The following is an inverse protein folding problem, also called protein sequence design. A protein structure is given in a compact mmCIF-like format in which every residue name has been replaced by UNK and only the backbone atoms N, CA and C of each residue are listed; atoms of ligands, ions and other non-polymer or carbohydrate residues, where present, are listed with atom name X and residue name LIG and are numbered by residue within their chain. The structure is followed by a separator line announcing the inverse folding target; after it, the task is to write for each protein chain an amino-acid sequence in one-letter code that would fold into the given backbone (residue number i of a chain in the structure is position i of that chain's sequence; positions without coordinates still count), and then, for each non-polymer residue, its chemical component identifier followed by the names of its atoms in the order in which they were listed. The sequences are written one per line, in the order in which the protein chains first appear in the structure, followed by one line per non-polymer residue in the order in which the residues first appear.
data_IF_553214000904
#
_entry.id   IF_553214000904
#
_cell.length_a   1.000
_cell.length_b   1.000
_cell.length_c   1.000
_cell.angle_alpha   90.00
_cell.angle_beta   90.00
_cell.angle_gamma   90.00
#
_symmetry.space_group_name_H-M   'P 1'
#
loop_
_entity.id
_entity.type
_entity.pdbx_description
1 polymer ?
#
# COMPACT_ATOMS: atom_id res chain seq x y z
N UNK A 1 -33.85 -13.33 -36.13
CA UNK A 1 -33.84 -14.27 -35.73
C UNK A 1 -32.53 -13.27 -34.93
N UNK A 2 -32.52 -13.38 -33.69
CA UNK A 2 -31.72 -12.70 -32.73
C UNK A 2 -30.72 -13.63 -32.93
N UNK A 3 -29.42 -13.30 -32.70
CA UNK A 3 -28.08 -14.00 -32.96
C UNK A 3 -27.51 -14.71 -31.25
N UNK A 4 -27.79 -15.95 -31.35
CA UNK A 4 -27.53 -16.11 -29.80
C UNK A 4 -26.44 -15.46 -29.73
N UNK A 5 -25.97 -14.37 -28.42
CA UNK A 5 -24.79 -13.79 -27.91
C UNK A 5 -23.92 -14.50 -27.65
N UNK A 6 -22.53 -14.48 -28.58
CA UNK A 6 -21.46 -15.24 -28.78
C UNK A 6 -21.03 -14.92 -27.42
N UNK A 7 -21.18 -16.06 -26.28
CA UNK A 7 -20.49 -15.63 -24.85
C UNK A 7 -19.65 -17.07 -24.40
N UNK A 8 -18.31 -16.59 -23.78
CA UNK A 8 -16.85 -17.31 -23.18
C UNK A 8 -17.07 -16.93 -22.31
N UNK A 9 -16.42 -18.59 -21.58
CA UNK A 9 -16.07 -17.83 -20.14
C UNK A 9 -14.13 -17.92 -20.63
N UNK A 10 -14.15 -17.61 -19.30
CA UNK A 10 -12.59 -16.69 -19.12
C UNK A 10 -12.29 -17.63 -17.58
N UNK A 11 -10.82 -18.52 -17.61
CA UNK A 11 -10.35 -19.33 -16.68
C UNK A 11 -9.29 -18.55 -16.51
N UNK A 12 -8.67 -18.35 -15.40
CA UNK A 12 -7.56 -17.65 -14.86
C UNK A 12 -6.37 -18.99 -14.27
N UNK A 13 -5.42 -18.62 -14.23
CA UNK A 13 -4.25 -19.49 -13.23
C UNK A 13 -4.80 -19.39 -11.53
N UNK A 14 -5.06 -19.79 -10.91
CA UNK A 14 -5.13 -19.29 -9.67
C UNK A 14 -7.06 -19.53 -9.28
N UNK A 15 -7.55 -19.05 -10.09
CA UNK A 15 -8.94 -19.27 -9.93
C UNK A 15 -10.40 -19.89 -11.19
N UNK A 16 -9.48 -20.47 -11.57
CA UNK A 16 -10.31 -21.78 -12.37
C UNK A 16 -11.57 -20.37 -13.65
N UNK A 17 -12.94 -21.32 -13.89
CA UNK A 17 -13.48 -20.17 -14.47
C UNK A 17 -14.50 -19.20 -13.77
N UNK A 18 -14.10 -17.77 -13.68
CA UNK A 18 -14.35 -16.87 -12.99
C UNK A 18 -14.68 -15.39 -13.52
N UNK A 19 -15.27 -15.70 -14.55
CA UNK A 19 -15.37 -14.49 -15.65
C UNK A 19 -16.21 -14.65 -17.02
N UNK A 20 -17.99 -14.46 -17.36
CA UNK A 20 -17.65 -14.88 -18.22
C UNK A 20 -18.52 -13.41 -19.26
N UNK A 21 -18.22 -13.29 -20.23
CA UNK A 21 -18.24 -12.01 -21.35
C UNK A 21 -18.85 -12.42 -22.53
N UNK A 22 -20.10 -11.37 -22.68
CA UNK A 22 -21.21 -12.09 -23.81
C UNK A 22 -21.16 -10.63 -24.97
N UNK A 23 -21.01 -11.17 -26.04
CA UNK A 23 -20.91 -10.41 -27.32
C UNK A 23 -20.21 -9.31 -27.13
N UNK A 24 -18.31 -9.46 -26.82
CA UNK A 24 -17.74 -8.37 -26.29
C UNK A 24 -16.45 -8.62 -26.06
N UNK A 25 -16.13 -9.17 -28.09
CA UNK A 25 -15.06 -9.44 -28.20
C UNK A 25 -13.48 -8.24 -27.68
N UNK A 26 -14.06 -7.20 -28.11
CA UNK A 26 -12.89 -6.04 -27.74
C UNK A 26 -12.81 -5.80 -26.13
N UNK A 27 -13.37 -6.14 -25.10
CA UNK A 27 -12.92 -6.27 -24.11
C UNK A 27 -12.31 -7.39 -23.17
N UNK A 28 -12.24 -8.83 -24.08
CA UNK A 28 -11.13 -9.87 -24.03
C UNK A 28 -10.29 -9.57 -24.91
N UNK A 29 -9.97 -8.87 -25.70
CA UNK A 29 -8.82 -8.27 -26.23
C UNK A 29 -8.14 -7.34 -25.23
N UNK A 30 -8.87 -6.56 -24.67
CA UNK A 30 -8.44 -5.27 -24.00
C UNK A 30 -7.68 -6.02 -22.44
N UNK A 31 -8.60 -7.21 -22.02
CA UNK A 31 -8.28 -7.66 -20.87
C UNK A 31 -7.34 -8.28 -21.08
N UNK A 32 -7.05 -9.47 -22.25
CA UNK A 32 -5.89 -9.94 -22.21
C UNK A 32 -4.49 -9.12 -22.53
N UNK A 33 -4.51 -8.09 -22.96
CA UNK A 33 -3.18 -7.29 -23.08
C UNK A 33 -3.33 -6.56 -21.80
N UNK A 34 -3.81 -6.03 -21.01
CA UNK A 34 -3.65 -5.66 -19.37
C UNK A 34 -3.34 -6.71 -18.61
N UNK A 35 -4.12 -7.26 -18.80
CA UNK A 35 -3.30 -9.43 -18.26
C UNK A 35 -1.88 -9.79 -18.73
N UNK A 36 -1.08 -9.23 -19.61
CA UNK A 36 -0.18 -9.78 -20.44
C UNK A 36 0.42 -11.06 -19.16
N UNK A 37 0.67 -10.62 -18.08
CA UNK A 37 1.29 -11.75 -17.20
C UNK A 37 0.67 -12.41 -17.00
N UNK A 38 -0.78 -12.52 -16.72
CA UNK A 38 -1.40 -13.61 -15.62
C UNK A 38 -2.41 -14.18 -17.32
N UNK A 39 -2.07 -15.54 -17.56
CA UNK A 39 -2.80 -16.22 -18.75
C UNK A 39 -4.38 -16.44 -18.09
N UNK A 40 -4.84 -16.07 -19.40
CA UNK A 40 -6.10 -16.66 -19.74
C UNK A 40 -6.55 -17.07 -20.73
N UNK A 41 -7.22 -18.47 -19.61
CA UNK A 41 -7.57 -19.85 -21.61
C UNK A 41 -9.02 -19.03 -21.28
N UNK A 42 -9.59 -19.28 -22.62
CA UNK A 42 -11.03 -18.76 -23.18
C UNK A 42 -11.69 -20.29 -23.93
N UNK A 43 -12.86 -20.47 -23.22
CA UNK A 43 -13.35 -21.38 -23.33
C UNK A 43 -15.09 -20.96 -23.54
N UNK A 44 -15.46 -21.99 -23.90
CA UNK A 44 -16.90 -21.70 -24.85
C UNK A 44 -18.37 -21.75 -23.46
N UNK A 45 -18.83 -20.84 -23.34
CA UNK A 45 -19.83 -20.24 -22.08
C UNK A 45 -21.02 -21.97 -22.33
N UNK A 46 -20.95 -22.22 -20.72
CA UNK A 46 -21.21 -23.62 -21.06
C UNK A 46 -22.08 -23.53 -19.13
N UNK A 47 -23.85 -23.83 -19.01
CA UNK A 47 -23.91 -23.76 -17.81
C UNK A 47 -24.63 -22.57 -17.20
N UNK A 48 -24.47 -22.71 -15.93
CA UNK A 48 -24.26 -21.26 -14.87
C UNK A 48 -23.41 -20.57 -14.84
N UNK A 49 -23.52 -19.08 -15.00
CA UNK A 49 -22.67 -17.84 -15.56
C UNK A 49 -22.04 -17.75 -13.84
N UNK A 50 -20.24 -17.55 -14.22
CA UNK A 50 -19.91 -17.22 -13.03
C UNK A 50 -20.29 -15.96 -12.06
N UNK A 51 -19.82 -15.34 -10.92
CA UNK A 51 -20.69 -13.92 -10.21
C UNK A 51 -20.20 -13.11 -11.54
N UNK A 52 -18.78 -12.79 -11.97
CA UNK A 52 -18.37 -12.26 -12.54
C UNK A 52 -18.99 -12.53 -13.89
N UNK A 53 -19.40 -11.23 -14.64
CA UNK A 53 -20.11 -11.56 -15.91
C UNK A 53 -20.10 -10.19 -16.36
N UNK A 54 -19.84 -10.03 -17.60
CA UNK A 54 -19.77 -8.55 -18.50
C UNK A 54 -20.82 -9.06 -19.81
N UNK A 55 -21.65 -8.21 -20.10
CA UNK A 55 -22.26 -8.24 -21.74
C UNK A 55 -22.66 -6.84 -21.83
N UNK A 56 -22.59 -6.55 -23.76
CA UNK A 56 -22.57 -5.05 -23.79
C UNK A 56 -24.57 -4.83 -23.50
N UNK A 57 -24.53 -3.65 -23.95
CA UNK A 57 -25.52 -2.94 -23.56
C UNK A 57 -25.41 -1.19 -23.72
N UNK A 58 -26.17 -1.42 -24.83
CA UNK A 58 -26.62 -0.13 -25.92
C UNK A 58 -24.96 -0.12 -26.59
N UNK A 59 -24.43 1.06 -26.16
CA UNK A 59 -23.05 1.16 -26.56
C UNK A 59 -21.92 0.99 -25.84
N UNK A 60 -22.16 0.53 -24.66
CA UNK A 60 -21.19 -0.04 -23.95
C UNK A 60 -21.39 -1.52 -23.31
N UNK A 61 -20.97 -1.48 -21.98
CA UNK A 61 -21.04 -2.51 -21.33
C UNK A 61 -21.55 -2.84 -19.86
N UNK A 62 -22.20 -3.44 -19.53
CA UNK A 62 -22.53 -3.86 -17.92
C UNK A 62 -21.83 -5.10 -17.38
N UNK A 63 -21.34 -4.51 -16.11
CA UNK A 63 -20.54 -5.59 -15.49
C UNK A 63 -21.36 -5.93 -14.44
N UNK A 64 -21.32 -6.98 -13.88
CA UNK A 64 -22.26 -7.68 -12.39
C UNK A 64 -21.16 -8.17 -11.80
N UNK A 65 -20.95 -8.25 -10.65
CA UNK A 65 -20.04 -9.07 -9.75
C UNK A 65 -20.68 -9.12 -8.11
N UNK A 66 -19.98 -9.63 -7.37
CA UNK A 66 -20.19 -9.72 -5.68
C UNK A 66 -20.23 -8.01 -5.63
N UNK A 67 -18.83 -7.54 -5.39
CA UNK A 67 -18.99 -6.11 -5.20
C UNK A 67 -20.14 -5.15 -5.98
N UNK A 68 -20.55 -5.32 -6.76
CA UNK A 68 -21.28 -4.94 -7.92
C UNK A 68 -22.72 -5.46 -7.87
N UNK A 69 -23.76 -5.05 -7.14
CA UNK A 69 -24.75 -6.23 -6.89
C UNK A 69 -25.74 -5.18 -8.06
N UNK A 70 -26.09 -4.00 -7.91
CA UNK A 70 -26.82 -4.00 -8.80
C UNK A 70 -26.35 -3.55 -10.73
N UNK A 71 -25.40 -4.18 -10.29
CA UNK A 71 -24.09 -3.35 -11.40
C UNK A 71 -23.71 -1.93 -11.98
N UNK A 72 -22.57 -2.53 -13.33
CA UNK A 72 -22.12 -1.22 -13.80
C UNK A 72 -21.86 -0.97 -14.70
N UNK A 73 -22.27 0.39 -15.22
CA UNK A 73 -22.42 0.75 -16.64
C UNK A 73 -20.92 1.09 -17.09
N UNK A 74 -20.34 0.51 -18.40
CA UNK A 74 -18.88 1.09 -19.14
C UNK A 74 -18.76 1.01 -19.86
N UNK A 75 -18.42 2.40 -20.34
CA UNK A 75 -18.70 3.19 -21.55
C UNK A 75 -17.38 2.61 -22.40
N UNK A 76 -16.17 2.32 -22.98
CA UNK A 76 -15.48 1.48 -23.22
C UNK A 76 -15.04 0.40 -22.86
N UNK A 77 -13.96 -0.62 -23.77
CA UNK A 77 -13.54 -1.30 -23.48
C UNK A 77 -12.04 -1.60 -22.11
N UNK A 78 -11.67 -0.65 -22.43
CA UNK A 78 -10.41 0.19 -21.08
C UNK A 78 -11.00 -0.21 -19.94
N UNK A 79 -12.49 0.86 -20.05
CA UNK A 79 -12.68 0.99 -18.49
C UNK A 79 -13.24 0.29 -18.09
N UNK A 80 -14.48 -1.06 -19.00
CA UNK A 80 -14.49 -2.60 -18.51
C UNK A 80 -13.45 -3.34 -18.20
N UNK A 81 -12.27 -3.31 -19.25
CA UNK A 81 -10.90 -4.37 -18.65
C UNK A 81 -10.27 -4.05 -17.65
N UNK A 82 -10.58 -2.35 -16.89
CA UNK A 82 -10.25 -1.94 -15.53
C UNK A 82 -10.69 -2.22 -14.24
N UNK A 83 -12.55 -2.38 -14.60
CA UNK A 83 -12.87 -2.53 -13.57
C UNK A 83 -13.55 -4.24 -13.50
N UNK A 84 -13.01 -4.87 -14.58
CA UNK A 84 -13.05 -6.53 -14.39
C UNK A 84 -12.04 -6.95 -13.91
N UNK A 85 -10.57 -6.09 -14.12
CA UNK A 85 -9.39 -6.40 -13.44
C UNK A 85 -9.48 -6.36 -12.16
N UNK A 86 -10.08 -5.26 -11.23
CA UNK A 86 -10.01 -5.02 -10.05
C UNK A 86 -11.07 -6.09 -9.45
N UNK A 87 -11.95 -6.90 -9.72
CA UNK A 87 -13.44 -7.99 -9.29
C UNK A 87 -12.39 -9.11 -9.55
N UNK A 88 -11.45 -9.41 -10.45
CA UNK A 88 -10.53 -10.71 -10.54
C UNK A 88 -9.36 -10.78 -9.41
N UNK A 89 -8.75 -9.36 -9.02
CA UNK A 89 -7.71 -9.31 -8.41
C UNK A 89 -8.30 -9.51 -6.75
N UNK A 90 -9.82 -8.89 -6.81
CA UNK A 90 -10.21 -9.13 -5.22
C UNK A 90 -10.79 -10.80 -4.55
N UNK A 91 -11.22 -11.51 -5.98
CA UNK A 91 -11.20 -12.97 -6.37
C UNK A 91 -10.24 -13.52 -5.76
N UNK A 92 -9.24 -12.59 -6.28
CA UNK A 92 -7.86 -13.79 -5.82
C UNK A 92 -7.80 -13.70 -4.52
N UNK A 93 -7.51 -12.65 -3.82
CA UNK A 93 -7.59 -12.59 -2.09
C UNK A 93 -8.53 -13.23 -1.25
N UNK A 94 -9.75 -13.45 -1.91
CA UNK A 94 -10.68 -13.47 -1.22
C UNK A 94 -10.66 -15.25 -1.38
N UNK A 95 -9.83 -15.50 -2.15
CA UNK A 95 -9.85 -17.82 -2.54
C UNK A 95 -8.08 -17.61 -1.53
N UNK A 96 -7.12 -16.68 -1.13
CA UNK A 96 -5.75 -16.45 -1.05
C UNK A 96 -5.65 -15.85 0.16
N UNK A 97 -6.48 -16.20 1.68
CA UNK A 97 -6.43 -15.33 2.51
C UNK A 97 -5.08 -15.10 3.28
N UNK A 98 -4.41 -16.26 3.23
CA UNK A 98 -3.25 -16.09 3.69
C UNK A 98 -2.56 -15.22 2.91
N UNK A 99 -2.40 -14.84 1.69
CA UNK A 99 -2.12 -13.32 1.10
C UNK A 99 -1.88 -12.37 1.30
N UNK A 100 -1.39 -11.41 1.75
CA UNK A 100 -1.98 -9.65 1.58
C UNK A 100 -1.94 -8.70 0.29
N UNK A 101 -2.83 -7.96 -0.19
CA UNK A 101 -2.76 -7.22 -1.69
C UNK A 101 -2.27 -6.18 -0.95
N UNK A 102 -1.11 -5.65 -1.35
CA UNK A 102 0.07 -4.09 -0.92
C UNK A 102 -0.69 -3.62 -2.43
N UNK A 103 -0.95 -2.60 -2.04
CA UNK A 103 -1.44 -1.26 -2.77
C UNK A 103 -0.63 -0.36 -3.58
N UNK A 104 0.11 -0.87 -4.42
CA UNK A 104 1.54 -0.27 -4.95
C UNK A 104 2.24 -0.64 -6.29
N UNK A 105 3.08 0.08 -6.87
CA UNK A 105 3.74 -0.78 -7.73
C UNK A 105 4.73 -1.09 -7.06
N UNK A 106 5.58 -2.31 -7.94
CA UNK A 106 6.48 -2.74 -7.77
C UNK A 106 7.35 -3.40 -9.09
N UNK A 107 8.96 -3.33 -8.65
CA UNK A 107 9.80 -3.36 -9.80
C UNK A 107 11.02 -4.01 -8.84
N UNK A 108 11.84 -5.05 -9.83
CA UNK A 108 12.65 -6.01 -9.72
C UNK A 108 13.80 -4.73 -10.21
N UNK A 109 14.89 -4.53 -8.96
CA UNK A 109 16.26 -3.91 -8.73
C UNK A 109 16.94 -5.37 -8.29
N UNK A 110 17.84 -5.75 -9.44
CA UNK A 110 18.81 -6.73 -8.59
C UNK A 110 18.42 -7.92 -7.96
N UNK A 111 17.48 -8.19 -8.39
CA UNK A 111 16.74 -9.71 -8.17
C UNK A 111 16.00 -9.68 -7.00
N UNK A 112 15.49 -8.19 -6.22
CA UNK A 112 14.83 -7.68 -5.12
C UNK A 112 13.83 -6.78 -5.54
N UNK A 113 12.57 -6.66 -5.05
CA UNK A 113 11.01 -5.91 -5.27
C UNK A 113 12.16 -4.65 -4.09
N UNK A 114 11.53 -3.69 -5.09
CA UNK A 114 11.37 -2.56 -4.86
C UNK A 114 9.59 -2.36 -5.00
N UNK A 115 9.41 -1.62 -3.94
CA UNK A 115 8.00 -1.36 -3.42
C UNK A 115 7.59 -0.10 -3.44
N UNK A 116 6.34 0.82 -3.64
CA UNK A 116 6.03 1.94 -3.85
C UNK A 116 4.15 1.85 -3.78
N UNK A 117 4.32 1.44 -1.88
CA UNK A 117 3.29 1.92 -1.61
C UNK A 117 2.99 3.39 -1.77
N UNK A 118 1.53 3.77 -2.11
CA UNK A 118 1.43 5.20 -1.97
C UNK A 118 -0.57 4.96 -1.61
N UNK A 119 -1.10 6.17 -1.90
CA UNK A 119 -2.41 6.75 -1.85
C UNK A 119 -2.94 6.85 -3.53
N UNK A 120 -4.11 7.12 -3.49
CA UNK A 120 -4.11 7.50 -4.96
C UNK A 120 -3.68 9.06 -5.45
N UNK A 121 -3.12 8.92 -6.66
CA UNK A 121 -2.87 10.16 -7.61
C UNK A 121 -0.93 10.67 -7.34
N UNK A 122 -0.60 9.39 -6.46
CA UNK A 122 1.17 9.69 -6.29
C UNK A 122 2.02 9.60 -7.49
N UNK A 123 1.65 9.39 -8.51
CA UNK A 123 2.78 9.09 -9.55
C UNK A 123 2.79 7.89 -9.83
N UNK A 124 2.18 6.91 -8.39
CA UNK A 124 2.72 5.04 -8.81
C UNK A 124 3.05 5.01 -10.18
N UNK A 125 1.99 4.65 -11.10
CA UNK A 125 1.84 3.84 -12.20
C UNK A 125 2.58 4.91 -13.80
N UNK A 126 2.81 5.90 -13.16
CA UNK A 126 3.83 6.75 -14.23
C UNK A 126 5.03 6.56 -14.01
N UNK A 127 5.66 6.03 -12.63
CA UNK A 127 7.02 5.69 -11.99
C UNK A 127 6.97 3.80 -12.46
N UNK A 128 6.21 3.55 -12.38
CA UNK A 128 6.56 1.85 -12.64
C UNK A 128 6.48 1.84 -14.14
N UNK A 129 5.77 2.62 -14.90
CA UNK A 129 6.12 2.95 -16.42
C UNK A 129 7.49 3.21 -17.03
N UNK A 130 7.69 4.05 -16.01
CA UNK A 130 9.32 4.82 -16.56
C UNK A 130 10.11 3.62 -16.04
N UNK A 131 10.19 2.75 -14.99
CA UNK A 131 11.05 1.96 -14.89
C UNK A 131 10.92 0.87 -15.82
N UNK A 132 9.41 0.49 -16.37
CA UNK A 132 10.10 -0.20 -17.88
C UNK A 132 10.55 0.27 -18.91
N UNK A 133 10.41 1.35 -19.12
CA UNK A 133 11.09 2.21 -20.09
C UNK A 133 12.48 2.41 -19.88
N UNK A 134 13.05 2.50 -18.10
CA UNK A 134 14.75 2.34 -18.23
C UNK A 134 14.99 0.80 -18.37
N UNK A 135 14.05 -0.10 -18.73
CA UNK A 135 14.56 -1.24 -18.80
C UNK A 135 14.53 -2.25 -17.79
N UNK A 136 14.07 -1.57 -16.55
CA UNK A 136 13.91 -2.89 -15.37
C UNK A 136 12.15 -3.57 -15.50
N UNK A 137 12.47 -4.60 -14.74
CA UNK A 137 11.14 -5.67 -14.83
C UNK A 137 10.06 -5.12 -13.98
N UNK A 138 8.90 -4.97 -14.13
CA UNK A 138 7.45 -4.82 -13.67
C UNK A 138 7.09 -5.89 -12.64
N UNK A 139 6.80 -5.88 -11.62
CA UNK A 139 5.83 -7.08 -10.62
C UNK A 139 4.91 -6.26 -10.55
N UNK A 140 4.43 -5.48 -10.30
CA UNK A 140 3.39 -5.05 -10.06
C UNK A 140 2.70 -3.26 -9.94
N UNK A 141 1.52 -2.61 -10.64
CA UNK A 141 1.83 -1.63 -10.11
C UNK A 141 0.43 -0.68 -9.72
N UNK A 142 -0.34 -1.44 -9.81
CA UNK A 142 -1.59 -1.03 -8.67
C UNK A 142 -1.54 -2.43 -7.75
N UNK A 143 -1.28 -3.70 -7.44
CA UNK A 143 -1.19 -4.26 -6.62
C UNK A 143 0.22 -5.10 -6.93
N UNK A 144 0.58 -5.87 -5.51
CA UNK A 144 1.34 -6.96 -5.61
C UNK A 144 0.96 -7.95 -4.03
N UNK A 145 1.24 -9.06 -4.46
CA UNK A 145 0.44 -9.59 -3.84
C UNK A 145 1.90 -10.36 -2.77
N UNK A 146 1.65 -9.85 -1.53
CA UNK A 146 2.58 -10.47 -0.30
C UNK A 146 2.31 -11.88 -0.08
N UNK A 147 2.76 -13.06 -0.09
CA UNK A 147 2.93 -13.87 0.23
C UNK A 147 3.53 -14.50 1.85
N UNK A 148 2.76 -15.43 2.30
CA UNK A 148 2.92 -15.83 4.01
C UNK A 148 4.58 -15.87 4.31
N UNK A 149 5.28 -16.16 3.27
CA UNK A 149 6.80 -16.59 3.52
C UNK A 149 7.37 -14.78 3.24
N UNK A 150 6.56 -14.23 3.41
CA UNK A 150 7.00 -12.36 3.21
C UNK A 150 7.93 -11.66 1.97
N UNK A 151 7.68 -12.79 0.95
CA UNK A 151 7.98 -12.49 -0.86
C UNK A 151 7.03 -11.94 -1.36
N UNK A 152 7.26 -10.50 -2.22
CA UNK A 152 6.23 -10.02 -3.20
C UNK A 152 6.15 -11.07 -4.27
N UNK A 153 5.15 -11.13 -4.75
CA UNK A 153 4.42 -11.76 -6.10
C UNK A 153 3.62 -11.11 -7.04
N UNK A 154 4.19 -11.36 -8.09
CA UNK A 154 3.45 -10.43 -9.23
C UNK A 154 1.72 -11.41 -9.48
N UNK A 155 1.22 -10.37 -9.89
CA UNK A 155 -0.37 -10.98 -10.22
C UNK A 155 -0.26 -11.21 -12.47
N UNK A 156 0.73 -9.71 -12.59
CA UNK A 156 0.51 -10.01 -14.33
C UNK A 156 0.13 -9.20 -14.82
N UNK A 157 -0.42 -8.35 -13.90
CA UNK A 157 -1.12 -7.03 -14.71
C UNK A 157 -0.22 -5.79 -15.07
N UNK A 158 -0.23 -5.22 -16.69
CA UNK A 158 0.34 -4.08 -17.00
C UNK A 158 0.49 -2.52 -16.29
N UNK A 159 1.27 -1.92 -16.46
CA UNK A 159 0.84 -0.19 -15.88
C UNK A 159 0.05 0.23 -16.69
N UNK A 160 -0.61 1.24 -15.93
CA UNK A 160 -2.03 1.82 -16.58
C UNK A 160 -1.65 3.18 -16.20
N UNK A 161 -1.45 4.13 -17.25
CA UNK A 161 -1.27 5.60 -16.91
C UNK A 161 -2.25 6.24 -17.62
N UNK A 162 -2.09 7.73 -16.34
CA UNK A 162 -3.60 8.38 -16.94
C UNK A 162 -3.03 9.24 -17.93
N UNK A 163 -3.91 9.44 -18.67
CA UNK A 163 -4.23 10.22 -19.76
C UNK A 163 -4.77 12.19 -19.73
N UNK A 164 -4.35 12.93 -20.26
CA UNK A 164 -3.06 13.40 -21.20
C UNK A 164 -1.86 13.26 -19.96
N UNK A 165 -0.15 12.63 -20.73
CA UNK A 165 0.31 12.70 -19.86
C UNK A 165 1.44 13.94 -20.52
N UNK A 166 1.06 14.57 -19.13
CA UNK A 166 2.76 15.68 -19.26
C UNK A 166 3.40 16.40 -20.36
N UNK A 167 4.01 17.29 -20.94
CA UNK A 167 4.34 17.36 -21.81
C UNK A 167 6.15 17.69 -21.58
N UNK A 168 5.90 17.74 -20.39
CA UNK A 168 7.48 18.21 -19.73
C UNK A 168 7.53 16.75 -19.61
N UNK A 169 7.38 15.48 -19.45
CA UNK A 169 7.92 14.45 -19.28
C UNK A 169 8.93 13.78 -20.78
N UNK A 170 9.88 13.34 -20.10
CA UNK A 170 11.23 13.12 -20.89
C UNK A 170 11.07 12.45 -22.32
N UNK A 171 11.16 12.92 -23.09
CA UNK A 171 10.71 12.28 -24.40
C UNK A 171 11.42 10.88 -24.77
N UNK A 172 12.34 10.36 -24.15
CA UNK A 172 12.53 8.61 -24.38
C UNK A 172 11.32 8.16 -23.36
N UNK A 173 10.30 8.41 -22.40
CA UNK A 173 9.27 7.98 -21.72
C UNK A 173 7.93 8.00 -22.40
N UNK A 174 8.16 9.16 -22.73
CA UNK A 174 6.40 9.51 -23.62
C UNK A 174 6.61 8.56 -24.97
N UNK A 175 7.94 8.56 -26.14
CA UNK A 175 8.59 7.34 -27.16
C UNK A 175 7.98 6.10 -26.87
N UNK A 176 8.73 5.56 -25.27
CA UNK A 176 8.33 3.99 -24.40
C UNK A 176 6.77 3.96 -24.49
N UNK A 177 6.30 4.94 -24.00
CA UNK A 177 4.61 4.51 -23.73
C UNK A 177 3.45 4.68 -25.08
N UNK A 178 4.11 5.39 -25.97
CA UNK A 178 3.34 5.81 -27.26
C UNK A 178 4.09 4.23 -27.94
N UNK A 179 5.34 3.40 -27.86
CA UNK A 179 6.14 2.27 -29.10
C UNK A 179 4.91 1.39 -28.10
N UNK A 180 4.91 0.79 -27.09
CA UNK A 180 4.06 -0.08 -26.02
C UNK A 180 2.40 0.40 -25.62
N UNK A 181 2.04 1.03 -26.61
CA UNK A 181 1.07 1.43 -26.16
C UNK A 181 -0.38 -0.08 -26.43
N UNK A 182 -0.62 -0.48 -24.87
CA UNK A 182 -1.80 -1.11 -25.03
C UNK A 182 -3.16 -0.24 -25.20
N UNK A 183 -4.37 -1.24 -24.57
CA UNK A 183 -6.08 -0.60 -24.43
C UNK A 183 -5.76 0.97 -23.81
N UNK A 184 -6.70 1.32 -24.17
CA UNK A 184 -6.74 2.98 -24.81
C UNK A 184 -8.18 3.52 -24.20
N UNK A 185 -8.33 4.60 -23.84
CA UNK A 185 -9.48 5.43 -23.85
C UNK A 185 -9.11 7.03 -23.83
N UNK A 186 -9.76 7.99 -23.63
CA UNK A 186 -9.40 9.25 -23.04
C UNK A 186 -8.71 9.29 -22.08
N UNK A 187 -9.24 8.66 -21.11
CA UNK A 187 -8.52 8.88 -19.63
C UNK A 187 -7.28 7.73 -19.39
N UNK A 188 -7.20 6.82 -19.63
CA UNK A 188 -6.62 5.76 -19.16
C UNK A 188 -5.97 4.93 -21.36
N UNK A 189 -4.06 4.70 -20.59
CA UNK A 189 -3.65 3.91 -21.33
C UNK A 189 -2.91 2.89 -20.54
N UNK A 190 -3.23 1.58 -21.14
CA UNK A 190 -2.19 0.30 -20.62
C UNK A 190 -1.00 0.48 -21.13
N UNK A 191 -0.22 0.13 -21.07
CA UNK A 191 1.45 -0.18 -20.94
C UNK A 191 1.96 -1.44 -21.26
N UNK A 192 2.44 -1.99 -22.48
CA UNK A 192 1.95 -3.44 -22.36
C UNK A 192 4.04 -3.95 -22.70
N UNK A 193 4.67 -3.89 -21.17
CA UNK A 193 6.21 -4.07 -21.72
C UNK A 193 6.49 -5.26 -22.64
N UNK A 194 7.70 -4.85 -22.90
CA UNK A 194 7.94 -6.10 -24.03
C UNK A 194 8.55 -7.48 -23.15
N UNK A 195 8.60 -8.41 -23.81
CA UNK A 195 8.17 -9.87 -23.34
C UNK A 195 10.03 -9.89 -22.51
N UNK A 196 9.59 -10.59 -20.72
CA UNK A 196 10.53 -10.58 -20.23
C UNK A 196 10.54 -9.15 -18.86
N UNK A 197 9.73 -7.67 -19.81
CA UNK A 197 10.06 -6.60 -18.64
C UNK A 197 8.52 -7.05 -17.83
N UNK A 198 7.68 -7.86 -17.99
CA UNK A 198 6.47 -7.64 -16.92
C UNK A 198 6.84 -9.18 -15.91
N UNK A 199 6.40 -9.52 -14.92
CA UNK A 199 6.69 -10.52 -14.32
C UNK A 199 5.35 -11.43 -14.27
N UNK A 200 5.39 -13.10 -14.27
CA UNK A 200 4.08 -13.80 -14.87
C UNK A 200 3.61 -13.88 -13.84
N UNK A 201 2.16 -14.11 -13.82
CA UNK A 201 1.43 -14.56 -12.13
C UNK A 201 2.33 -15.58 -11.67
N UNK A 202 2.22 -15.49 -10.04
CA UNK A 202 2.43 -16.52 -9.26
C UNK A 202 4.12 -16.52 -9.30
N UNK A 203 5.19 -15.59 -9.95
CA UNK A 203 6.56 -15.60 -9.70
C UNK A 203 6.72 -14.39 -8.89
N UNK A 204 7.55 -14.50 -7.58
CA UNK A 204 7.75 -14.23 -6.78
C UNK A 204 9.49 -13.71 -6.15
N UNK A 205 9.54 -12.78 -5.54
CA UNK A 205 11.02 -12.18 -5.39
C UNK A 205 10.68 -11.47 -3.90
N UNK A 206 12.15 -11.58 -2.78
CA UNK A 206 11.98 -10.91 -1.99
C UNK A 206 12.20 -9.46 -1.97
N UNK A 207 11.38 -8.86 -1.10
CA UNK A 207 11.26 -7.41 -0.81
C UNK A 207 13.04 -6.96 -0.37
N UNK A 208 13.56 -5.69 -1.04
CA UNK A 208 14.41 -5.26 -1.22
C UNK A 208 14.34 -3.33 -1.10
N UNK A 209 13.24 -2.64 -0.98
CA UNK A 209 13.47 -1.58 -0.29
C UNK A 209 11.89 -1.10 -0.56
N UNK A 210 11.31 -0.23 0.15
CA UNK A 210 9.87 0.47 0.68
C UNK A 210 10.27 1.65 0.04
N UNK A 211 9.66 2.28 -0.68
CA UNK A 211 9.90 3.82 -1.60
C UNK A 211 9.01 4.22 -1.49
N UNK A 212 8.47 5.60 -0.62
CA UNK A 212 7.38 6.34 -0.41
C UNK A 212 8.05 7.46 -1.76
N UNK A 213 6.92 7.78 -2.26
CA UNK A 213 6.75 8.90 -3.10
C UNK A 213 6.99 10.36 -3.17
N UNK A 214 7.36 11.41 -3.51
CA UNK A 214 7.22 12.56 -3.18
C UNK A 214 7.44 13.55 -4.14
N UNK A 215 6.04 13.77 -5.35
CA UNK A 215 6.31 14.62 -6.36
C UNK A 215 6.70 16.28 -5.91
N UNK A 216 8.12 16.84 -6.29
CA UNK A 216 8.45 18.03 -6.44
C UNK A 216 8.83 18.36 -7.66
N UNK A 217 8.05 19.62 -8.36
CA UNK A 217 7.74 20.22 -9.33
C UNK A 217 9.31 21.32 -9.55
N UNK A 218 9.81 21.82 -8.54
CA UNK A 218 10.89 22.38 -8.43
C UNK A 218 12.62 21.31 -8.19
N UNK A 219 11.96 20.15 -8.24
CA UNK A 219 13.03 19.57 -7.89
C UNK A 219 14.25 19.20 -9.47
N UNK A 220 15.34 19.65 -9.22
CA UNK A 220 16.18 19.92 -10.73
C UNK A 220 16.64 18.20 -10.91
N UNK A 221 17.04 17.16 -9.51
CA UNK A 221 17.33 16.04 -9.91
C UNK A 221 16.43 15.26 -9.07
N UNK A 222 16.57 13.93 -9.07
CA UNK A 222 15.57 12.96 -7.80
C UNK A 222 16.54 12.73 -6.75
N UNK A 223 16.12 13.53 -5.80
CA UNK A 223 16.81 13.12 -4.68
C UNK A 223 16.71 11.64 -3.68
N UNK A 224 17.31 11.28 -2.88
CA UNK A 224 16.90 9.62 -1.99
C UNK A 224 17.50 10.56 -0.58
N UNK A 225 16.34 9.69 0.38
CA UNK A 225 16.70 10.03 1.64
C UNK A 225 16.28 8.75 2.35
N UNK A 226 16.96 8.60 3.60
CA UNK A 226 16.24 7.48 4.06
C UNK A 226 15.01 8.17 5.29
N UNK A 227 14.03 7.24 5.55
CA UNK A 227 12.81 7.55 6.41
C UNK A 227 12.86 6.12 7.87
N UNK A 228 12.52 6.98 8.68
CA UNK A 228 12.48 5.47 9.90
C UNK A 228 11.59 4.49 9.14
N UNK A 229 12.12 3.21 9.65
CA UNK A 229 11.30 2.12 9.37
C UNK A 229 9.15 2.37 9.70
N UNK A 230 9.56 2.83 10.73
CA UNK A 230 7.66 2.83 11.08
C UNK A 230 6.99 3.99 10.09
N UNK A 231 8.13 4.68 9.24
CA UNK A 231 6.98 5.19 8.00
C UNK A 231 6.87 4.52 6.85
N UNK A 232 7.70 3.52 6.60
CA UNK A 232 7.39 2.54 5.54
C UNK A 232 5.75 1.44 6.16
N UNK A 233 5.86 1.07 7.29
CA UNK A 233 5.12 0.20 8.22
C UNK A 233 3.75 1.10 8.51
N UNK A 234 3.50 2.25 8.99
CA UNK A 234 2.58 2.80 8.40
C UNK A 234 1.74 3.16 7.02
N UNK A 235 2.59 3.42 5.74
CA UNK A 235 2.18 3.02 4.53
C UNK A 235 1.72 1.72 4.40
N UNK A 236 2.18 0.94 4.34
CA UNK A 236 2.14 -0.61 4.14
C UNK A 236 0.66 -0.63 4.98
N UNK A 237 0.31 -0.61 6.22
CA UNK A 237 -0.86 -0.37 6.88
C UNK A 237 -1.84 0.24 6.52
N UNK A 238 -1.97 1.42 5.86
CA UNK A 238 -2.58 2.13 4.94
C UNK A 238 -2.94 1.54 3.64
N UNK A 239 -2.13 1.29 3.19
CA UNK A 239 -2.16 0.92 1.30
C UNK A 239 -2.15 -0.78 1.24
N UNK A 240 -3.28 -1.64 1.47
CA UNK A 240 -3.81 -3.25 1.35
C UNK A 240 -4.43 -2.99 1.05
N UNK A 241 -4.76 -4.03 0.66
CA UNK A 241 -6.63 -4.83 0.04
C UNK A 241 -6.58 -5.90 1.19
N UNK A 242 -6.84 -5.32 2.46
CA UNK A 242 -6.81 -6.27 3.68
C UNK A 242 -7.88 -5.78 4.70
N UNK A 243 -8.96 -5.18 4.10
CA UNK A 243 -9.77 -4.32 5.23
C UNK A 243 -10.54 -5.41 6.45
N UNK A 244 -10.91 -6.85 5.90
CA UNK A 244 -11.16 -7.70 7.45
C UNK A 244 -10.30 -8.38 7.77
N UNK A 245 -8.75 -8.21 7.69
CA UNK A 245 -7.43 -8.87 8.29
C UNK A 245 -7.63 -7.67 9.92
N UNK A 246 -7.23 -8.55 11.10
CA UNK A 246 -7.35 -7.67 12.29
C UNK A 246 -5.88 -7.19 12.38
N UNK A 247 -5.67 -6.09 12.96
CA UNK A 247 -4.58 -5.21 13.50
C UNK A 247 -3.25 -5.77 13.66
N UNK A 248 -3.56 -6.95 14.66
CA UNK A 248 -2.65 -7.52 15.14
C UNK A 248 -1.88 -8.49 13.74
N UNK A 249 -2.82 -9.71 13.17
CA UNK A 249 -2.20 -9.59 11.56
C UNK A 249 -1.51 -9.31 10.71
N UNK A 250 -2.07 -7.90 10.86
CA UNK A 250 -0.98 -6.90 9.67
C UNK A 250 0.05 -6.73 10.33
N UNK A 251 0.15 -6.45 11.24
CA UNK A 251 1.19 -5.90 12.48
C UNK A 251 2.38 -7.41 12.14
N UNK A 252 2.01 -8.73 12.66
CA UNK A 252 2.73 -9.70 12.16
C UNK A 252 3.68 -10.23 11.09
N UNK A 253 2.79 -9.33 10.20
CA UNK A 253 2.92 -9.63 8.22
C UNK A 253 3.85 -8.63 8.47
N UNK A 254 4.18 -7.21 8.62
CA UNK A 254 4.26 -6.14 8.31
C UNK A 254 5.65 -5.45 9.06
N UNK A 255 5.67 -5.97 10.30
CA UNK A 255 6.58 -5.33 11.16
C UNK A 255 8.03 -5.94 11.02
N UNK A 256 8.03 -7.33 10.64
CA UNK A 256 9.36 -8.07 10.55
C UNK A 256 9.70 -7.87 9.14
N UNK A 257 9.25 -7.19 8.02
CA UNK A 257 9.48 -7.14 7.23
C UNK A 257 10.20 -5.68 6.75
N UNK A 258 9.44 -4.47 7.94
CA UNK A 258 10.25 -3.25 7.40
C UNK A 258 11.41 -2.99 9.20
N UNK A 259 11.53 -3.91 9.57
CA UNK A 259 12.80 -4.44 10.49
C UNK A 259 14.41 -4.34 9.66
N UNK A 260 13.81 -5.47 8.23
CA UNK A 260 14.96 -6.16 7.48
C UNK A 260 15.17 -5.36 6.06
N UNK A 261 14.17 -4.10 5.24
CA UNK A 261 13.84 -3.78 4.21
C UNK A 261 14.07 -2.29 5.06
N UNK A 262 14.98 -1.61 4.05
CA UNK A 262 15.14 -0.21 4.10
C UNK A 262 13.65 0.63 3.79
N UNK A 263 13.52 1.73 4.13
CA UNK A 263 12.14 2.70 3.96
C UNK A 263 13.20 3.97 3.38
N UNK A 264 12.82 4.19 2.37
CA UNK A 264 13.50 5.53 1.76
C UNK A 264 12.51 6.68 1.26
N UNK A 265 12.65 7.50 0.50
CA UNK A 265 11.79 8.47 0.27
C UNK A 265 12.71 9.47 -0.96
N UNK A 266 11.72 8.92 -2.23
CA UNK A 266 11.92 9.69 -3.53
C UNK A 266 11.62 10.62 -3.93
N UNK A 267 12.07 11.77 -3.71
CA UNK A 267 11.94 13.26 -4.12
C UNK A 267 12.36 13.27 -5.45
N UNK A 268 11.03 13.86 -6.67
CA UNK A 268 11.24 13.84 -8.17
C UNK A 268 10.31 14.76 -8.50
N UNK A 269 10.46 15.53 -9.96
CA UNK A 269 10.06 15.50 -10.41
C UNK A 269 9.66 15.15 -12.28
N UNK A 270 11.06 14.49 -12.57
CA UNK A 270 11.07 13.87 -13.83
C UNK A 270 10.83 12.17 -13.80
N UNK A 271 10.24 11.39 -14.10
CA UNK A 271 9.42 10.18 -14.17
C UNK A 271 10.44 9.04 -14.21
N UNK A 272 11.10 9.30 -15.43
CA UNK A 272 12.49 8.06 -16.11
C UNK A 272 13.67 8.94 -15.55
N UNK A 273 13.98 9.58 -14.97
CA UNK A 273 15.21 9.87 -14.21
C UNK A 273 15.54 9.88 -13.19
N UNK A 274 14.10 9.87 -12.30
CA UNK A 274 13.96 9.43 -11.05
C UNK A 274 13.94 7.80 -10.61
N UNK A 275 13.53 6.82 -12.10
CA UNK A 275 13.43 5.51 -11.92
C UNK A 275 14.98 4.80 -12.31
N UNK A 276 16.06 5.71 -13.36
CA UNK A 276 17.04 5.67 -13.70
C UNK A 276 18.06 5.35 -12.29
N UNK A 277 17.87 7.04 -11.62
CA UNK A 277 18.25 7.28 -10.33
C UNK A 277 18.17 6.23 -9.29
N UNK A 278 16.94 6.04 -9.06
CA UNK A 278 16.90 4.45 -8.08
C UNK A 278 17.20 3.27 -8.09
N UNK A 279 17.34 3.25 -9.37
CA UNK A 279 17.30 1.38 -9.87
C UNK A 279 18.96 1.50 -10.21
N UNK A 280 19.66 2.49 -10.08
CA UNK A 280 21.58 2.51 -9.60
C UNK A 280 21.51 2.83 -8.62
N UNK A 281 20.57 3.03 -7.82
CA UNK A 281 21.20 3.35 -6.40
C UNK A 281 20.77 2.09 -5.55
N UNK A 282 19.61 1.04 -6.00
CA UNK A 282 19.69 -0.06 -5.44
C UNK A 282 20.02 -1.18 -5.99
N UNK A 283 20.84 -1.15 -7.22
CA UNK A 283 21.35 -2.12 -7.68
C UNK A 283 22.61 -2.30 -6.91
N UNK A 284 22.84 -1.75 -6.16
CA UNK A 284 23.85 -2.28 -5.12
C UNK A 284 24.15 -1.65 -3.85
N UNK A 285 25.01 -1.75 -3.02
CA UNK A 285 24.66 -1.60 -1.28
C UNK A 285 24.22 -0.19 -1.00
N UNK A 286 22.99 -0.03 -0.53
CA UNK A 286 22.58 1.21 -0.09
C UNK A 286 24.10 2.07 0.42
N UNK A 287 23.87 3.30 -0.09
CA UNK A 287 25.03 4.27 0.62
C UNK A 287 24.63 3.99 2.28
N UNK A 288 25.77 4.05 3.09
CA UNK A 288 25.74 4.01 4.79
C UNK A 288 25.25 5.29 4.81
N UNK A 289 25.19 6.53 4.44
CA UNK A 289 25.38 7.91 4.15
C UNK A 289 24.23 8.88 3.70
N UNK A 290 23.19 8.13 3.23
CA UNK A 290 22.08 8.51 2.77
C UNK A 290 21.61 9.60 3.91
N UNK A 291 20.95 10.33 3.45
CA UNK A 291 20.90 11.90 4.16
C UNK A 291 19.40 11.16 4.58
N UNK A 292 19.22 10.91 6.20
CA UNK A 292 18.19 11.29 7.05
C UNK A 292 17.08 12.53 6.25
N UNK A 293 15.67 12.28 5.56
CA UNK A 293 15.35 12.97 5.88
C UNK A 293 14.80 13.84 6.56
N UNK A 294 14.27 15.13 6.65
CA UNK A 294 13.55 15.72 7.36
C UNK A 294 12.27 14.75 7.68
N UNK A 295 12.00 14.79 8.84
CA UNK A 295 10.27 14.02 8.90
C UNK A 295 9.38 15.01 7.92
N UNK A 296 9.10 14.48 6.97
CA UNK A 296 7.61 14.66 6.24
C UNK A 296 6.81 14.88 6.92
N UNK A 297 6.57 16.16 7.36
CA UNK A 297 5.55 16.81 8.56
C UNK A 297 4.51 15.47 8.70
N UNK A 298 4.49 14.80 9.74
CA UNK A 298 3.81 13.42 9.45
C UNK A 298 2.53 13.28 8.98
N UNK A 299 2.49 12.18 7.56
CA UNK A 299 1.72 12.46 7.12
C UNK A 299 0.59 12.06 7.28
N UNK A 300 0.69 11.30 8.95
CA UNK A 300 -0.49 11.04 9.88
C UNK A 300 -1.02 12.34 10.63
N UNK A 301 -1.75 12.97 10.58
CA UNK A 301 -2.48 13.99 11.33
C UNK A 301 -2.12 13.94 13.17
N UNK A 302 -1.36 14.75 13.64
CA UNK A 302 -0.96 14.59 14.99
C UNK A 302 -2.31 14.68 15.35
N UNK A 303 -2.88 14.31 16.58
CA UNK A 303 -3.82 14.40 17.38
C UNK A 303 -3.48 15.67 18.00
N UNK A 304 -4.98 16.39 18.03
CA UNK A 304 -4.97 17.64 18.73
C UNK A 304 -4.58 17.63 20.01
N UNK A 305 -3.90 17.89 20.55
CA UNK A 305 -3.03 17.46 22.05
C UNK A 305 -4.46 18.26 23.12
N UNK A 306 -5.06 17.25 23.60
CA UNK A 306 -6.67 17.00 24.57
C UNK A 306 -6.03 18.11 25.63
N UNK A 307 -6.06 19.08 25.90
CA UNK A 307 -5.69 20.51 27.07
C UNK A 307 -6.90 19.76 28.27
N UNK A 308 -7.15 18.48 28.67
CA UNK A 308 -8.26 18.47 29.15
C UNK A 308 -7.69 18.08 30.59
N UNK A 309 -7.96 18.18 31.83
CA UNK A 309 -7.42 18.55 33.52
C UNK A 309 -7.21 16.71 33.55
N UNK A 310 -6.30 16.20 33.62
CA UNK A 310 -5.88 14.77 34.25
C UNK A 310 -6.53 14.65 35.35
N UNK A 311 -7.07 13.50 35.52
CA UNK A 311 -6.91 13.24 36.81
C UNK A 311 -5.88 12.83 37.80
N UNK A 312 -5.84 13.71 38.94
CA UNK A 312 -4.32 13.22 39.90
C UNK A 312 -4.25 11.76 40.08
N UNK A 313 -3.47 11.03 40.14
CA UNK A 313 -2.74 9.47 40.54
C UNK A 313 -2.22 8.81 39.24
N UNK A 314 -1.87 7.78 40.17
CA UNK A 314 -0.83 6.96 39.56
C UNK A 314 -1.61 6.35 37.87
N UNK A 315 -1.41 6.15 36.50
CA UNK A 315 -1.79 5.13 35.39
C UNK A 315 -1.06 4.18 35.45
N UNK A 316 -2.08 3.59 34.14
CA UNK A 316 -1.34 2.53 34.20
C UNK A 316 -2.18 2.10 32.34
N UNK A 317 -1.20 1.06 31.77
CA UNK A 317 -1.93 0.85 30.10
C UNK A 317 -3.12 -0.62 30.46
N UNK A 318 -3.59 -0.11 29.09
CA UNK A 318 -4.48 -0.87 29.43
C UNK A 318 -4.32 -2.60 29.09
N UNK A 319 -4.98 -3.22 29.50
CA UNK A 319 -4.86 -4.99 29.29
C UNK A 319 -5.12 -5.32 27.91
N UNK A 320 -6.13 -4.39 27.36
CA UNK A 320 -6.28 -4.63 25.71
C UNK A 320 -5.59 -4.37 24.92
N UNK A 321 -4.06 -3.55 25.05
CA UNK A 321 -3.04 -3.05 24.26
C UNK A 321 -2.27 -3.70 24.31
N UNK A 322 -2.15 -3.88 22.90
CA UNK A 322 -0.52 -4.76 22.52
C UNK A 322 0.89 -3.81 21.93
N UNK A 323 1.82 -3.87 22.21
CA UNK A 323 2.35 -3.27 21.86
C UNK A 323 3.88 -4.11 20.56
N UNK A 324 4.49 -3.19 20.06
CA UNK A 324 5.23 -3.52 19.04
C UNK A 324 5.91 -2.79 18.34
N UNK A 325 7.31 -3.11 19.21
CA UNK A 325 8.35 -2.44 19.36
C UNK A 325 9.10 -2.40 17.67
N UNK A 326 9.27 -0.71 17.37
CA UNK A 326 10.33 -0.71 15.79
C UNK A 326 11.49 -0.01 15.94
N UNK A 327 12.84 -0.28 15.96
CA UNK A 327 13.83 0.22 16.75
C UNK A 327 13.88 1.21 17.29
N UNK A 328 13.38 3.11 17.55
CA UNK A 328 13.32 3.56 18.17
C UNK A 328 11.95 3.87 18.64
N UNK A 329 11.00 3.56 18.11
CA UNK A 329 9.86 3.66 18.52
C UNK A 329 8.65 2.78 18.44
N UNK A 330 7.70 2.87 19.16
CA UNK A 330 6.57 1.89 19.33
C UNK A 330 5.44 2.17 18.77
N UNK A 331 4.83 1.14 18.74
CA UNK A 331 3.33 0.70 17.39
C UNK A 331 2.36 0.45 18.65
N UNK A 332 1.27 0.73 19.16
CA UNK A 332 0.03 0.23 19.85
C UNK A 332 -0.96 -0.41 19.54
N UNK A 333 -1.37 -1.55 19.64
CA UNK A 333 -2.77 -1.88 18.95
C UNK A 333 -3.57 -2.04 19.99
N UNK A 334 -4.69 -1.28 19.50
CA UNK A 334 -5.73 -1.44 20.63
C UNK A 334 -7.19 -2.35 20.24
N UNK A 335 -7.28 -4.07 20.84
CA UNK A 335 -7.69 -4.91 19.59
C UNK A 335 -9.20 -4.74 19.97
N UNK A 336 -10.41 -3.87 20.56
CA UNK A 336 -10.98 -3.73 20.40
C UNK A 336 -11.99 -3.09 19.06
N UNK A 337 -11.09 -2.17 19.26
CA UNK A 337 -11.36 -1.12 17.83
C UNK A 337 -10.13 -1.52 16.47
N UNK A 338 -9.56 -2.26 16.79
CA UNK A 338 -8.28 -2.10 15.77
C UNK A 338 -7.58 -1.09 15.80
N UNK A 339 -7.70 0.36 16.81
CA UNK A 339 -6.64 1.29 16.34
C UNK A 339 -5.24 0.84 16.47
N UNK A 340 -4.60 1.40 15.43
CA UNK A 340 -3.13 1.93 15.70
C UNK A 340 -2.49 2.78 16.18
N UNK A 341 -1.66 3.43 17.04
CA UNK A 341 -1.01 3.85 17.36
C UNK A 341 0.44 4.22 17.46
N UNK A 342 1.18 5.50 17.07
CA UNK A 342 2.65 4.96 17.09
C UNK A 342 3.08 6.17 18.16
N UNK A 343 4.12 6.11 19.20
CA UNK A 343 4.85 6.78 19.73
C UNK A 343 5.94 7.11 19.36
N UNK A 344 6.79 8.18 19.64
CA UNK A 344 8.09 8.25 19.48
C UNK A 344 8.81 7.85 20.50
N UNK A 345 9.94 8.31 20.17
CA UNK A 345 10.67 7.56 21.37
C UNK A 345 10.64 8.23 22.80
N UNK A 346 10.47 9.53 22.94
CA UNK A 346 9.80 9.89 24.36
C UNK A 346 8.63 9.01 24.84
N UNK A 347 7.71 9.22 23.69
CA UNK A 347 6.25 8.24 24.42
C UNK A 347 6.46 6.85 24.69
N UNK A 348 7.58 6.24 23.94
CA UNK A 348 7.65 4.95 24.05
C UNK A 348 8.01 4.67 25.47
N UNK A 349 9.74 5.56 25.87
CA UNK A 349 9.84 5.17 27.87
C UNK A 349 8.69 5.50 28.13
N UNK A 350 7.55 6.70 28.39
CA UNK A 350 6.98 6.70 29.46
C UNK A 350 6.05 5.62 29.26
N UNK A 351 5.63 5.16 28.10
CA UNK A 351 4.99 3.17 27.69
C UNK A 351 5.47 2.29 28.56
N UNK A 352 6.84 2.76 28.80
CA UNK A 352 8.23 1.68 28.89
C UNK A 352 8.09 1.44 31.39
N UNK A 353 7.46 2.48 31.64
CA UNK A 353 7.71 2.92 32.51
C UNK A 353 6.33 2.48 33.23
N UNK A 354 5.29 2.75 32.51
CA UNK A 354 3.95 2.69 33.05
C UNK A 354 3.73 0.90 32.77
N UNK A 355 4.30 -0.11 31.76
CA UNK A 355 3.99 -1.26 31.88
C UNK A 355 4.51 -2.05 32.93
N UNK A 356 6.48 -1.13 33.73
CA UNK A 356 6.62 -1.80 34.81
C UNK A 356 6.42 -1.57 36.36
N UNK A 357 5.34 -0.68 36.57
CA UNK A 357 4.93 0.27 37.42
C UNK A 357 3.48 1.12 37.26
N UNK A 358 2.75 1.15 37.86
CA UNK A 358 1.74 2.30 38.01
C UNK A 358 2.64 3.55 38.20
N UNK A 359 2.36 4.57 37.33
CA UNK A 359 3.05 6.18 37.96
C UNK A 359 2.22 7.36 37.58
N UNK A 360 2.34 8.29 38.53
CA UNK A 360 1.45 9.74 38.49
C UNK A 360 2.66 10.32 37.38
N UNK A 361 2.03 11.10 36.89
CA UNK A 361 2.32 12.50 35.90
C UNK A 361 3.91 13.25 36.53
N UNK A 362 4.21 13.72 37.76
CA UNK A 362 4.57 13.89 38.76
C UNK A 362 5.82 12.75 38.91
N UNK A 363 5.91 11.72 39.03
CA UNK A 363 6.79 10.33 38.95
C UNK A 363 7.59 10.35 37.69
N UNK A 364 6.45 10.42 36.70
CA UNK A 364 7.38 10.57 35.14
C UNK A 364 7.99 11.54 34.66
N UNK A 365 7.66 13.02 34.94
CA UNK A 365 8.08 13.65 34.49
C UNK A 365 9.91 14.15 35.98
N UNK A 366 9.62 13.20 36.88
CA UNK A 366 11.07 13.79 38.11
C UNK A 366 12.03 12.62 37.28
N UNK A 367 11.41 11.63 36.67
CA UNK A 367 12.52 10.08 36.05
C UNK A 367 12.70 10.78 34.62
N UNK A 368 12.06 10.99 34.04
CA UNK A 368 12.59 11.79 32.58
C UNK A 368 13.52 13.24 32.64
N UNK A 369 12.91 13.84 34.00
CA UNK A 369 13.57 14.99 33.62
C UNK A 369 15.05 15.03 34.26
N UNK A 370 15.77 13.84 34.87
CA UNK A 370 16.71 13.46 35.85
C UNK A 370 17.91 12.65 34.57
N UNK A 371 16.89 11.85 33.88
CA UNK A 371 17.46 10.89 32.55
C UNK A 371 17.68 12.12 31.22
N UNK A 372 17.12 13.29 31.18
CA UNK A 372 17.54 14.01 30.15
C UNK A 372 18.38 15.13 30.43
N UNK A 373 18.15 15.70 31.74
CA UNK A 373 18.38 16.60 32.34
C UNK A 373 17.73 18.13 32.20
N UNK A 374 16.17 17.85 31.89
CA UNK A 374 15.38 18.56 31.29
C UNK A 374 14.83 19.53 32.74
N UNK A 375 14.58 20.88 32.50
CA UNK A 375 14.05 21.32 33.60
C UNK A 375 12.32 20.79 33.86
N UNK A 376 12.08 20.23 35.07
CA UNK A 376 11.12 19.59 35.41
C UNK A 376 9.40 20.09 34.89
N UNK A 377 9.24 21.32 34.99
CA UNK A 377 8.26 22.06 34.78
C UNK A 377 7.42 21.68 33.09
N UNK A 378 8.42 21.70 32.14
CA UNK A 378 8.16 21.54 30.98
C UNK A 378 8.36 20.21 30.77
N UNK A 379 9.14 18.85 31.40
CA UNK A 379 8.57 17.48 31.43
C UNK A 379 7.33 17.19 31.66
N UNK A 380 6.89 17.80 32.64
CA UNK A 380 5.38 17.43 33.55
C UNK A 380 4.37 17.91 32.68
N UNK A 381 4.75 19.31 31.84
CA UNK A 381 3.49 19.63 30.69
C UNK A 381 3.42 18.54 29.59
N UNK A 382 4.48 18.41 28.94
CA UNK A 382 4.81 16.47 27.76
C UNK A 382 4.29 15.77 28.53
N UNK A 383 4.52 15.38 29.65
CA UNK A 383 4.31 14.18 29.88
C UNK A 383 2.98 14.16 29.94
N UNK A 384 2.07 15.13 30.98
CA UNK A 384 0.45 15.52 30.98
C UNK A 384 -0.12 15.61 29.47
N UNK A 385 0.37 15.96 28.98
CA UNK A 385 0.13 16.28 27.15
C UNK A 385 0.08 14.91 26.49
N UNK A 386 0.72 14.38 26.75
CA UNK A 386 0.97 12.34 26.31
C UNK A 386 0.13 12.15 26.85
N UNK A 387 -0.17 11.68 28.28
CA UNK A 387 -0.93 10.89 29.23
C UNK A 387 -2.53 11.14 28.43
N UNK A 388 -2.97 12.53 28.66
CA UNK A 388 -4.23 12.93 28.09
C UNK A 388 -4.73 12.58 26.70
N UNK A 389 -3.21 12.96 25.68
CA UNK A 389 -3.89 11.50 24.40
C UNK A 389 -3.85 10.12 24.80
N UNK A 390 -3.10 9.31 25.02
CA UNK A 390 -3.39 7.78 25.55
C UNK A 390 -4.56 7.57 25.87
N UNK A 391 -4.77 8.52 27.37
CA UNK A 391 -6.04 8.10 27.90
C UNK A 391 -6.84 8.13 26.60
N UNK A 392 -7.50 9.52 26.06
CA UNK A 392 -8.14 10.04 25.14
C UNK A 392 -8.36 8.20 24.13
N UNK A 393 -7.63 7.84 23.81
CA UNK A 393 -7.23 6.75 22.59
C UNK A 393 -7.76 5.78 23.50
N UNK A 394 -7.96 5.76 24.79
CA UNK A 394 -8.54 4.09 25.68
C UNK A 394 -7.54 3.46 25.86
N UNK A 395 -5.72 3.94 26.30
CA UNK A 395 -4.71 3.26 25.74
C UNK A 395 -4.48 2.86 26.60
N UNK A 396 -4.44 3.84 28.12
CA UNK A 396 -3.92 4.02 29.42
C UNK A 396 -5.25 4.39 30.49
N UNK A 397 -5.44 3.74 31.69
CA UNK A 397 -6.61 4.13 32.60
C UNK A 397 -5.72 4.68 33.87
N UNK A 398 -6.31 5.41 34.58
CA UNK A 398 -5.52 5.87 36.29
C UNK A 398 -6.19 4.08 37.29
N UNK A 399 -5.06 3.82 37.52
CA UNK A 399 -4.81 2.62 38.40
C UNK A 399 -5.35 2.84 39.58
N UNK A 400 -6.27 1.70 39.93
CA UNK A 400 -7.24 1.60 41.06
C UNK A 400 -8.68 1.64 40.24
N UNK A 401 -8.75 2.48 39.08
CA UNK A 401 -10.93 2.56 39.06
C UNK A 401 -10.64 0.70 38.25
N UNK A 402 -11.60 0.17 39.49
CA UNK A 402 -11.97 -0.98 39.16
C UNK A 402 -13.05 -0.85 37.99
N UNK A 403 -12.70 -1.06 36.58
CA UNK A 403 -13.87 -1.06 35.68
C UNK A 403 -14.78 -2.28 35.96
N UNK A 404 -16.03 -1.11 36.19
CA UNK A 404 -17.56 -1.65 36.46
C UNK A 404 -17.98 -1.64 34.77
N UNK A 405 -18.23 -3.22 34.47
CA UNK A 405 -18.91 -3.38 32.81
C UNK A 405 -19.43 -4.44 33.80
N UNK A 406 -21.23 -4.31 33.49
CA UNK A 406 -21.89 -5.02 34.23
C UNK A 406 -22.25 -6.55 33.84
#
# INVERSE_FOLDING_TARGET
MVRAAASCDLCLASLGRVLRLSDCPEVLDALRAAMAGWPVEVVEAEGAAPPIRLGREGRGYRQHSPALPEGLFLSTPTEAACSLIADLVGEYFDRHPDSIGLHGGSVEVDGRLVIFPASHRAGKSTLTAAFAAAGFRVFGDDVLALTPEGEGMALGIVPRLRLPLPESFAPGFLDYAERHAGPADRRYRYVVPPRGRLASHGEVRPLGAVVLLARDEGAVAPALSRLAPGEGLLQLLCENFAPEVASEALMERFLPLMGQVPCLLLRYSEPLAAARALGEALSGPLPAALPAALPAASLVARPTLSTGALPDGPWAPEQSVLDYPLDDELFLVEVASGAIHRLNPTGRLIWQLLRHEPLSPEELAELLGGHFGLPWAGVLEDVQALLAGLAAAGLVSPAGAVSDCP
#
